data_IF_776112169622
#
_entry.id   IF_776112169622
#
_cell.length_a   1.000
_cell.length_b   1.000
_cell.length_c   1.000
_cell.angle_alpha   90.00
_cell.angle_beta   90.00
_cell.angle_gamma   90.00
#
_symmetry.space_group_name_H-M   'P 1'
#
loop_
_entity.id
_entity.type
_entity.pdbx_description
1 polymer ?
#
# COMPACT_ATOMS: atom_id res chain seq x y z
N UNK A 1 -3.33 30.31 -0.35
CA UNK A 1 -3.66 29.44 -0.45
C UNK A 1 -3.31 27.98 -1.37
N UNK A 2 -2.92 26.89 -0.90
CA UNK A 2 -2.73 25.95 -1.58
C UNK A 2 -3.37 25.61 -2.41
N UNK A 3 -3.28 24.97 -3.63
CA UNK A 3 -4.05 24.55 -4.71
C UNK A 3 -4.66 23.24 -4.06
N UNK A 4 -5.74 23.24 -3.54
CA UNK A 4 -6.46 21.64 -2.76
C UNK A 4 -6.67 20.74 -4.75
N UNK A 5 -5.43 19.86 -4.63
CA UNK A 5 -5.16 19.63 -6.68
C UNK A 5 -6.54 18.64 -5.91
N UNK A 6 -7.55 18.78 -7.24
CA UNK A 6 -9.13 17.90 -7.19
C UNK A 6 -8.65 16.15 -6.59
N UNK A 7 -9.26 15.94 -5.94
CA UNK A 7 -9.41 14.42 -5.91
C UNK A 7 -10.18 14.27 -6.99
N UNK A 8 -9.10 14.04 -7.89
CA UNK A 8 -9.27 13.10 -8.73
C UNK A 8 -9.32 12.06 -9.04
N UNK A 9 -10.70 11.24 -9.37
CA UNK A 9 -11.01 10.01 -8.50
C UNK A 9 -10.22 9.25 -9.34
N UNK A 10 -8.82 8.86 -8.96
CA UNK A 10 -7.61 7.87 -9.81
C UNK A 10 -8.09 6.41 -10.00
N UNK A 11 -8.88 6.00 -9.20
CA UNK A 11 -9.60 4.56 -9.18
C UNK A 11 -10.18 4.94 -11.06
N UNK A 12 -10.75 5.93 -11.67
CA UNK A 12 -11.39 6.10 -13.04
C UNK A 12 -10.24 5.65 -13.63
N UNK A 13 -9.14 5.90 -13.11
CA UNK A 13 -8.02 5.18 -14.44
C UNK A 13 -7.78 4.14 -13.99
N UNK A 14 -8.20 3.06 -15.03
CA UNK A 14 -7.82 1.42 -14.84
C UNK A 14 -6.49 1.18 -14.86
N UNK A 15 -5.27 2.25 -15.05
CA UNK A 15 -4.36 1.81 -15.17
C UNK A 15 -3.86 2.16 -13.35
N UNK A 16 -4.13 3.16 -12.85
CA UNK A 16 -4.04 3.34 -11.65
C UNK A 16 -4.47 2.04 -10.78
N UNK A 17 -5.75 1.82 -10.49
CA UNK A 17 -6.64 0.92 -10.39
C UNK A 17 -5.74 -0.94 -10.74
N UNK A 18 -5.51 -0.98 -11.68
CA UNK A 18 -4.84 -2.51 -11.31
C UNK A 18 -3.20 -2.04 -10.82
N UNK A 19 -2.72 -0.96 -10.93
CA UNK A 19 -1.54 -1.25 -9.87
C UNK A 19 -1.85 -1.13 -8.39
N UNK A 20 -2.91 -0.28 -7.78
CA UNK A 20 -3.13 -0.20 -6.85
C UNK A 20 -3.43 -2.01 -6.47
N UNK A 21 -4.44 -2.62 -6.69
CA UNK A 21 -4.65 -3.74 -6.58
C UNK A 21 -3.54 -4.79 -6.87
N UNK A 22 -2.42 -4.62 -8.04
CA UNK A 22 -1.27 -5.58 -7.64
C UNK A 22 -0.49 -5.25 -5.99
N UNK A 23 -0.21 -4.04 -6.10
CA UNK A 23 0.41 -3.59 -4.34
C UNK A 23 -0.64 -4.36 -3.67
N UNK A 24 -1.90 -4.13 -3.74
CA UNK A 24 -2.56 -4.57 -2.19
C UNK A 24 -2.16 -5.94 -2.14
N UNK A 25 -2.11 -7.17 -3.19
CA UNK A 25 -2.17 -8.44 -3.39
C UNK A 25 -0.23 -8.73 -3.21
N UNK A 26 0.54 -7.89 -3.31
CA UNK A 26 1.73 -8.41 -3.03
C UNK A 26 2.05 -8.26 -1.65
N UNK A 27 1.84 -6.76 -1.16
CA UNK A 27 1.31 -6.74 0.29
C UNK A 27 1.36 -8.12 1.37
N UNK A 28 -0.31 -8.59 1.15
CA UNK A 28 -1.02 -9.72 1.23
C UNK A 28 -0.30 -11.23 1.49
N UNK A 29 0.15 -11.17 0.61
CA UNK A 29 1.36 -11.94 0.05
C UNK A 29 2.80 -11.84 1.13
N UNK A 30 3.03 -10.85 1.50
CA UNK A 30 4.54 -10.55 2.17
C UNK A 30 4.42 -10.60 3.70
N UNK A 31 2.62 -10.25 3.84
CA UNK A 31 2.40 -10.49 5.54
C UNK A 31 2.11 -11.96 5.59
N UNK A 32 1.85 -13.04 4.70
CA UNK A 32 1.11 -14.29 5.01
C UNK A 32 2.99 -14.83 5.20
N UNK A 33 3.76 -14.01 4.40
CA UNK A 33 5.46 -15.17 4.14
C UNK A 33 5.75 -14.43 5.90
N UNK A 34 5.66 -13.75 6.36
CA UNK A 34 6.36 -13.36 7.69
C UNK A 34 5.21 -14.11 8.84
N UNK A 35 4.07 -13.93 8.72
CA UNK A 35 2.94 -14.76 9.41
C UNK A 35 3.46 -16.68 9.63
N UNK A 36 4.28 -16.98 8.73
CA UNK A 36 4.36 -18.32 8.36
C UNK A 36 5.90 -18.17 9.18
N UNK A 37 6.75 -17.45 9.31
CA UNK A 37 8.44 -17.17 9.34
C UNK A 37 9.29 -17.45 8.37
N UNK A 38 8.27 -17.20 7.55
CA UNK A 38 9.54 -17.35 6.17
C UNK A 38 10.35 -16.17 5.67
N UNK A 39 10.02 -15.18 6.51
CA UNK A 39 10.43 -13.93 6.00
C UNK A 39 10.64 -13.33 7.80
N UNK A 40 11.81 -12.36 8.05
CA UNK A 40 11.45 -11.58 9.40
C UNK A 40 10.78 -10.46 9.29
N UNK A 41 10.51 -9.77 10.30
CA UNK A 41 9.79 -8.34 10.18
C UNK A 41 10.43 -7.46 9.87
N UNK A 42 11.96 -7.41 9.96
CA UNK A 42 13.27 -6.76 9.26
C UNK A 42 13.25 -6.55 8.04
N UNK A 43 13.05 -8.40 7.35
CA UNK A 43 13.34 -8.88 5.87
C UNK A 43 11.25 -8.31 5.29
N UNK A 44 10.59 -7.85 6.10
CA UNK A 44 8.99 -7.73 6.04
C UNK A 44 8.85 -5.91 5.45
N UNK A 45 9.83 -5.00 6.37
CA UNK A 45 10.01 -3.80 6.30
C UNK A 45 10.84 -3.67 5.26
N UNK A 46 11.86 -4.14 4.89
CA UNK A 46 12.41 -3.69 3.55
C UNK A 46 11.68 -4.17 2.37
N UNK A 47 11.16 -5.09 2.19
CA UNK A 47 10.52 -5.72 0.97
C UNK A 47 9.44 -4.70 0.86
N UNK A 48 8.37 -4.01 1.88
CA UNK A 48 7.24 -2.75 1.54
C UNK A 48 7.92 -2.35 1.02
N UNK A 49 9.37 -1.77 1.78
CA UNK A 49 9.63 0.11 1.38
C UNK A 49 9.77 -0.27 -0.49
N UNK A 50 10.35 -1.35 -0.58
CA UNK A 50 10.75 -1.60 -2.26
C UNK A 50 9.53 -1.71 -3.18
N UNK A 51 8.58 -2.39 -2.59
CA UNK A 51 7.73 -2.51 -3.26
C UNK A 51 6.47 -1.04 -3.11
N UNK A 52 6.41 -0.72 -2.47
CA UNK A 52 6.15 1.09 -2.01
C UNK A 52 6.30 1.66 -3.17
N UNK A 53 7.86 1.95 -3.29
CA UNK A 53 8.56 2.90 -4.54
C UNK A 53 8.17 2.34 -5.80
N UNK A 54 8.07 0.96 -5.95
CA UNK A 54 8.11 0.65 -7.25
C UNK A 54 6.13 0.95 -7.56
N UNK A 55 5.24 0.56 -7.24
CA UNK A 55 3.73 0.36 -7.13
C UNK A 55 3.17 2.04 -6.91
N UNK A 56 4.61 2.83 -6.36
CA UNK A 56 4.16 4.66 -6.10
C UNK A 56 2.41 4.50 -5.75
N UNK A 57 1.93 3.44 -4.11
CA UNK A 57 0.41 3.65 -3.92
C UNK A 57 0.12 4.72 -3.74
N UNK A 58 -1.38 5.48 -4.18
CA UNK A 58 -1.99 6.49 -3.78
C UNK A 58 -2.43 6.74 -2.64
N UNK A 59 -2.98 4.91 -1.88
CA UNK A 59 -3.56 5.05 -0.87
C UNK A 59 -2.45 3.79 0.19
N UNK A 60 -1.90 4.66 0.88
CA UNK A 60 -0.94 4.45 1.66
C UNK A 60 -2.25 3.52 2.61
N UNK A 61 -1.60 2.60 3.39
CA UNK A 61 -2.02 1.94 4.69
C UNK A 61 -1.99 3.42 5.13
N UNK A 62 -3.59 3.93 6.07
CA UNK A 62 -2.99 5.15 7.13
C UNK A 62 -3.37 3.75 8.39
N UNK A 63 -2.17 3.80 8.89
CA UNK A 63 -2.47 3.15 10.27
C UNK A 63 -3.88 3.66 10.47
N UNK A 64 -4.62 2.40 10.73
CA UNK A 64 -5.78 3.15 11.40
C UNK A 64 -5.97 3.56 12.99
N UNK A 65 -5.65 5.05 13.40
CA UNK A 65 -5.67 5.19 14.55
C UNK A 65 -7.27 5.12 14.51
N UNK A 66 -7.37 4.08 15.64
CA UNK A 66 -8.44 3.23 16.60
C UNK A 66 -9.53 4.63 16.34
N UNK A 67 -10.43 4.71 15.53
CA UNK A 67 -12.04 5.29 15.97
C UNK A 67 -12.59 4.83 17.05
N UNK A 68 -11.80 5.57 18.22
CA UNK A 68 -13.00 5.84 19.24
C UNK A 68 -13.91 6.54 19.31
N UNK A 69 -14.64 5.84 19.32
CA UNK A 69 -16.14 6.88 19.29
C UNK A 69 -17.25 6.46 20.25
#
# INVERSE_FOLDING_TARGET
MSPTSPLVDQLSDNVVFARELGFIREIEILAALEASGMITTREHADLYADLSAVYCPVYQPRTLGVLTG
#
